data_IF_894476278790
#
_entry.id   IF_894476278790
#
_cell.length_a   1.000
_cell.length_b   1.000
_cell.length_c   1.000
_cell.angle_alpha   90.00
_cell.angle_beta   90.00
_cell.angle_gamma   90.00
#
_symmetry.space_group_name_H-M   'P 1'
#
loop_
_entity.id
_entity.type
_entity.pdbx_description
1 polymer ?
#
# COMPACT_ATOMS: atom_id res chain seq x y z
N UNK A 1 -31.88 4.88 23.07
CA UNK A 1 -30.89 5.01 22.29
C UNK A 1 -29.21 5.27 22.89
N UNK A 2 -28.43 5.00 22.97
CA UNK A 2 -27.39 5.16 23.85
C UNK A 2 -26.85 6.20 22.58
N UNK A 3 -26.19 7.13 23.76
CA UNK A 3 -25.52 8.54 22.82
C UNK A 3 -23.73 7.75 22.05
N UNK A 4 -23.37 8.39 21.05
CA UNK A 4 -21.93 8.26 20.77
C UNK A 4 -21.36 8.33 21.51
N UNK A 5 -20.07 7.67 21.75
CA UNK A 5 -19.29 7.56 22.66
C UNK A 5 -17.77 8.29 22.52
N UNK A 6 -18.14 8.59 21.13
CA UNK A 6 -17.14 9.34 20.16
C UNK A 6 -17.50 10.49 19.25
N UNK A 7 -17.34 11.60 18.58
CA UNK A 7 -17.59 12.41 17.91
C UNK A 7 -16.43 12.79 17.80
N UNK A 8 -16.20 12.58 15.63
CA UNK A 8 -15.34 13.35 15.19
C UNK A 8 -15.11 14.43 14.17
N UNK A 9 -14.39 15.20 14.07
CA UNK A 9 -14.42 16.07 13.42
C UNK A 9 -13.78 16.13 12.13
N UNK A 10 -14.23 16.03 11.18
CA UNK A 10 -13.25 15.83 10.06
C UNK A 10 -12.82 17.57 9.27
N UNK A 11 -11.70 17.96 8.53
CA UNK A 11 -11.39 19.20 7.86
C UNK A 11 -12.16 19.25 6.36
N UNK A 12 -12.07 20.39 5.50
CA UNK A 12 -12.38 20.30 4.29
C UNK A 12 -11.45 19.94 3.41
N UNK A 13 -11.78 19.23 2.02
CA UNK A 13 -11.03 19.10 0.44
C UNK A 13 -11.48 21.13 0.06
N UNK A 14 -9.92 20.95 0.49
CA UNK A 14 -9.92 22.24 -0.21
C UNK A 14 -8.92 22.14 -1.85
N UNK A 15 -9.61 23.41 -2.35
CA UNK A 15 -8.50 23.18 -4.16
C UNK A 15 -7.42 24.28 -3.80
N UNK A 16 -6.65 24.26 -4.47
CA UNK A 16 -5.38 25.89 -4.86
C UNK A 16 -6.06 27.10 -5.34
N UNK A 17 -6.00 27.48 -3.54
CA UNK A 17 -6.86 28.86 -4.01
C UNK A 17 -8.07 28.73 -2.55
N UNK A 18 -8.14 28.04 -1.92
CA UNK A 18 -8.99 27.85 -0.90
C UNK A 18 -10.20 26.77 -1.18
N UNK A 19 -11.72 27.30 -0.34
CA UNK A 19 -12.95 25.99 -0.50
C UNK A 19 -13.06 26.55 -1.69
N UNK A 20 -13.91 25.20 -2.20
CA UNK A 20 -14.75 24.95 -3.07
C UNK A 20 -16.13 25.71 -3.43
N UNK A 21 -16.43 26.62 -4.02
CA UNK A 21 -17.23 26.97 -4.46
C UNK A 21 -17.90 26.84 -5.70
N UNK A 22 -19.29 27.04 -5.98
CA UNK A 22 -20.20 26.73 -7.16
C UNK A 22 -20.03 27.91 -8.25
N UNK A 23 -20.14 29.44 -7.69
CA UNK A 23 -20.13 30.59 -7.68
C UNK A 23 -18.43 31.02 -8.51
N UNK A 24 -17.31 30.12 -7.72
CA UNK A 24 -16.12 30.65 -8.53
C UNK A 24 -15.71 29.44 -9.46
N UNK A 25 -16.46 28.40 -9.53
CA UNK A 25 -16.18 27.58 -11.03
C UNK A 25 -14.94 26.80 -10.42
N UNK A 26 -14.54 26.40 -8.71
CA UNK A 26 -13.47 25.91 -8.75
C UNK A 26 -14.26 24.47 -7.75
N UNK A 27 -15.00 24.23 -7.98
CA UNK A 27 -15.77 22.77 -7.35
C UNK A 27 -15.19 21.25 -8.40
N UNK A 28 -14.39 20.37 -7.55
CA UNK A 28 -14.41 19.39 -7.97
C UNK A 28 -15.44 18.50 -7.81
N UNK A 29 -15.87 17.60 -8.55
CA UNK A 29 -16.80 16.85 -8.85
C UNK A 29 -15.99 15.03 -9.04
N UNK A 30 -16.48 14.41 -7.69
CA UNK A 30 -15.66 12.67 -7.86
C UNK A 30 -15.87 12.39 -9.16
N UNK A 31 -17.58 12.26 -10.05
CA UNK A 31 -17.25 11.47 -10.81
C UNK A 31 -15.97 11.74 -12.03
N UNK A 32 -15.40 12.53 -12.16
CA UNK A 32 -14.54 13.00 -13.07
C UNK A 32 -13.53 12.02 -12.96
N UNK A 33 -12.69 11.80 -11.56
CA UNK A 33 -11.68 11.00 -11.07
C UNK A 33 -12.79 9.60 -11.30
N UNK A 34 -13.54 9.25 -10.60
CA UNK A 34 -14.42 8.02 -10.64
C UNK A 34 -14.31 7.40 -12.54
N UNK A 35 -14.97 8.18 -13.14
CA UNK A 35 -14.94 7.67 -14.47
C UNK A 35 -13.82 7.75 -15.17
N UNK A 36 -12.38 7.68 -15.01
CA UNK A 36 -11.13 7.73 -15.38
C UNK A 36 -10.19 7.40 -14.72
N UNK A 37 -10.44 6.37 -13.67
CA UNK A 37 -9.48 6.17 -12.56
C UNK A 37 -10.32 4.95 -11.59
N UNK A 38 -11.50 4.94 -11.68
CA UNK A 38 -12.48 4.35 -10.78
C UNK A 38 -12.37 4.68 -9.59
N UNK A 39 -13.12 4.42 -8.55
CA UNK A 39 -13.85 4.57 -7.63
C UNK A 39 -12.54 4.15 -6.64
N UNK A 40 -11.93 2.85 -6.44
CA UNK A 40 -11.32 2.98 -5.71
C UNK A 40 -10.20 3.41 -5.61
N UNK A 41 -9.31 4.51 -6.79
CA UNK A 41 -8.25 5.51 -6.72
C UNK A 41 -8.73 6.42 -5.95
N UNK A 42 -9.85 6.71 -6.13
CA UNK A 42 -10.50 8.15 -5.27
C UNK A 42 -10.70 8.22 -4.21
N UNK A 43 -10.98 6.19 -3.18
CA UNK A 43 -11.09 6.36 -1.90
C UNK A 43 -9.49 6.55 -1.52
N UNK A 44 -8.89 5.29 -2.10
CA UNK A 44 -7.42 5.60 -1.16
C UNK A 44 -7.11 7.09 -1.71
N UNK A 45 -6.80 7.95 -2.20
CA UNK A 45 -6.53 9.62 -2.07
C UNK A 45 -7.07 10.10 -0.99
N UNK A 46 -8.43 10.13 -1.15
CA UNK A 46 -9.09 10.51 0.14
C UNK A 46 -8.82 10.32 1.43
N UNK A 47 -8.67 9.07 1.71
CA UNK A 47 -8.55 8.12 2.88
C UNK A 47 -6.94 8.12 3.17
N UNK A 48 -6.02 8.19 2.46
CA UNK A 48 -4.81 8.51 2.24
C UNK A 48 -3.54 9.34 2.58
N UNK A 49 -4.09 10.27 1.71
CA UNK A 49 -3.81 11.83 1.31
C UNK A 49 -4.00 12.54 1.49
N UNK A 50 -5.07 12.59 2.68
CA UNK A 50 -6.08 13.46 3.17
C UNK A 50 -5.68 13.45 4.81
N UNK A 51 -5.42 14.30 5.61
CA UNK A 51 -5.26 13.83 6.78
C UNK A 51 -6.32 13.81 7.68
N UNK A 52 -6.67 13.27 8.67
CA UNK A 52 -7.99 13.43 9.30
C UNK A 52 -8.19 14.09 10.37
N UNK A 53 -9.14 15.03 10.41
CA UNK A 53 -8.77 16.47 11.47
C UNK A 53 -8.51 17.57 11.44
N UNK A 54 -7.83 17.50 9.65
CA UNK A 54 -7.63 19.04 8.77
C UNK A 54 -7.93 18.71 7.48
N UNK A 55 -8.06 20.35 7.20
CA UNK A 55 -7.97 20.26 5.67
C UNK A 55 -6.86 19.87 4.83
N UNK A 56 -7.71 19.22 4.36
CA UNK A 56 -6.32 18.28 2.99
C UNK A 56 -6.50 18.86 1.14
N UNK A 57 -5.58 19.43 1.04
CA UNK A 57 -5.33 19.53 -0.68
C UNK A 57 -5.73 18.73 -1.65
N UNK A 58 -6.67 19.42 -2.75
CA UNK A 58 -6.60 18.24 -3.82
C UNK A 58 -5.93 19.36 -5.03
N UNK A 59 -5.40 18.47 -5.50
CA UNK A 59 -4.89 18.78 -6.77
C UNK A 59 -4.98 17.65 -8.03
N UNK A 60 -5.28 18.13 -9.16
CA UNK A 60 -5.08 16.61 -10.39
C UNK A 60 -3.60 16.11 -10.26
N UNK A 61 -2.55 17.00 -9.93
CA UNK A 61 -1.26 16.57 -9.86
C UNK A 61 -0.68 16.06 -8.83
N UNK A 62 -1.56 16.19 -7.68
CA UNK A 62 -1.45 15.65 -6.17
C UNK A 62 -2.12 13.81 -6.38
N UNK A 63 -3.13 14.29 -7.02
CA UNK A 63 -3.86 12.69 -7.18
C UNK A 63 -2.64 11.96 -8.18
N UNK A 64 -2.50 12.77 -9.10
CA UNK A 64 -1.66 11.57 -10.48
C UNK A 64 -0.33 11.23 -9.36
N UNK A 65 0.44 11.82 -8.72
CA UNK A 65 1.64 11.62 -8.02
C UNK A 65 1.43 10.60 -6.88
N UNK A 66 0.52 10.75 -6.22
CA UNK A 66 0.16 9.74 -4.97
C UNK A 66 -0.08 8.30 -5.69
N UNK A 67 -1.09 8.37 -6.95
CA UNK A 67 -1.47 7.48 -7.33
C UNK A 67 -0.68 6.60 -8.21
N UNK A 68 -0.01 7.21 -8.92
CA UNK A 68 1.63 6.96 -9.73
C UNK A 68 2.99 5.73 -8.43
N UNK A 69 3.01 6.78 -7.11
CA UNK A 69 4.03 6.50 -6.39
C UNK A 69 3.58 5.03 -5.59
N UNK A 70 2.16 5.34 -5.26
CA UNK A 70 1.88 4.23 -4.30
C UNK A 70 0.88 3.44 -4.97
N UNK A 71 -0.16 3.34 -5.84
CA UNK A 71 -0.76 2.33 -6.03
C UNK A 71 0.35 1.46 -7.34
N UNK A 72 0.75 1.89 -8.16
CA UNK A 72 1.67 1.82 -9.25
C UNK A 72 3.02 1.32 -9.48
N UNK A 73 4.11 2.18 -8.72
CA UNK A 73 5.03 2.09 -8.33
C UNK A 73 5.48 1.12 -7.11
N UNK A 74 4.71 1.61 -6.45
CA UNK A 74 4.90 0.77 -5.29
C UNK A 74 4.03 -0.98 -5.47
N UNK A 75 2.90 -0.95 -4.99
CA UNK A 75 1.99 -2.02 -4.80
C UNK A 75 2.06 -2.40 -5.96
N UNK A 76 1.79 -1.88 -7.52
CA UNK A 76 1.81 -3.19 -8.55
C UNK A 76 2.96 -2.98 -8.70
N UNK A 77 3.69 -2.69 -8.96
CA UNK A 77 5.36 -2.85 -9.36
C UNK A 77 5.76 -4.73 -8.65
N UNK A 78 5.37 -4.24 -6.71
CA UNK A 78 5.61 -5.20 -5.89
C UNK A 78 4.56 -6.71 -6.76
N UNK A 79 3.05 -7.11 -7.06
CA UNK A 79 2.61 -7.63 -7.31
C UNK A 79 2.94 -7.94 -8.75
N UNK A 80 3.00 -7.86 -9.73
CA UNK A 80 3.79 -7.82 -11.03
C UNK A 80 5.27 -8.32 -11.22
N UNK A 81 5.90 -8.00 -10.15
CA UNK A 81 7.20 -9.03 -9.83
C UNK A 81 6.49 -10.03 -9.22
N UNK A 82 6.38 -10.16 -8.40
CA UNK A 82 6.02 -11.60 -7.32
C UNK A 82 5.07 -12.81 -8.94
N UNK A 83 4.07 -12.16 -9.06
CA UNK A 83 3.37 -13.03 -10.17
C UNK A 83 4.37 -13.10 -10.97
N UNK A 84 4.68 -12.73 -11.76
CA UNK A 84 5.62 -12.94 -12.85
C UNK A 84 7.13 -13.47 -12.78
N UNK A 85 7.17 -13.92 -11.08
CA UNK A 85 8.49 -14.74 -10.77
C UNK A 85 7.98 -15.92 -10.49
N UNK A 86 6.34 -15.56 -9.32
CA UNK A 86 6.06 -17.18 -9.72
C UNK A 86 5.40 -17.82 -10.81
N UNK A 87 4.77 -17.25 -11.85
CA UNK A 87 4.44 -18.00 -12.92
C UNK A 87 6.15 -18.94 -13.53
N UNK A 88 6.79 -17.56 -13.82
CA UNK A 88 8.01 -18.27 -14.05
C UNK A 88 9.04 -19.15 -13.70
N UNK A 89 8.87 -19.40 -11.97
CA UNK A 89 9.99 -20.24 -11.72
C UNK A 89 8.82 -21.80 -11.02
N UNK A 90 7.43 -21.20 -10.99
CA UNK A 90 7.05 -22.35 -10.07
C UNK A 90 5.49 -22.32 -10.79
N UNK A 91 5.50 -21.96 -12.36
CA UNK A 91 4.28 -22.79 -13.00
C UNK A 91 3.25 -21.72 -12.59
N UNK A 92 2.70 -20.70 -11.87
CA UNK A 92 2.23 -19.83 -11.24
C UNK A 92 1.39 -20.65 -9.95
N UNK A 93 2.15 -21.34 -9.14
CA UNK A 93 1.85 -22.12 -8.15
C UNK A 93 2.66 -21.29 -6.78
N UNK A 94 2.47 -20.52 -5.57
CA UNK A 94 2.92 -20.14 -4.58
C UNK A 94 2.97 -21.63 -3.90
N UNK A 95 4.78 -21.48 -3.43
CA UNK A 95 4.67 -22.82 -2.59
C UNK A 95 4.10 -22.56 -1.23
N UNK A 96 4.41 -24.06 -0.90
CA UNK A 96 3.97 -23.73 1.07
C UNK A 96 5.14 -22.98 1.38
N UNK A 97 4.43 -22.56 2.71
CA UNK A 97 4.85 -21.93 3.85
C UNK A 97 5.89 -22.86 4.46
N UNK A 98 7.14 -22.82 4.49
CA UNK A 98 8.27 -23.38 5.54
C UNK A 98 8.46 -22.74 6.65
N UNK A 99 8.16 -21.35 6.85
CA UNK A 99 8.51 -20.21 8.08
C UNK A 99 9.99 -19.87 7.61
N UNK A 100 10.52 -19.03 8.61
CA UNK A 100 11.76 -18.31 7.37
C UNK A 100 12.77 -19.27 7.69
N UNK A 101 13.53 -19.28 6.07
CA UNK A 101 14.52 -19.95 5.64
C UNK A 101 16.31 -19.07 6.07
N UNK A 102 15.80 -17.31 5.64
CA UNK A 102 16.86 -16.99 5.45
C UNK A 102 17.07 -15.96 6.69
N UNK A 103 18.09 -15.08 7.10
CA UNK A 103 17.73 -14.07 7.65
C UNK A 103 16.74 -12.99 6.92
N UNK A 104 16.89 -12.82 5.77
CA UNK A 104 16.20 -11.96 5.84
C UNK A 104 14.92 -12.08 5.11
N UNK A 105 14.71 -13.11 5.73
CA UNK A 105 12.64 -13.76 5.78
C UNK A 105 12.34 -13.40 6.87
N UNK A 106 13.40 -13.06 8.03
CA UNK A 106 13.26 -13.19 9.52
C UNK A 106 12.70 -11.76 9.84
N UNK A 107 13.73 -10.78 9.32
CA UNK A 107 14.01 -9.33 9.11
C UNK A 107 12.67 -8.69 8.71
N UNK A 108 12.02 -9.27 7.25
CA UNK A 108 11.01 -8.72 6.62
C UNK A 108 9.89 -9.21 7.50
N UNK A 109 9.63 -10.41 7.89
CA UNK A 109 8.35 -10.47 8.71
C UNK A 109 8.79 -9.85 9.93
N UNK A 110 9.76 -9.74 10.87
CA UNK A 110 9.92 -8.76 11.84
C UNK A 110 9.78 -6.98 11.46
N UNK A 111 9.79 -6.53 10.16
CA UNK A 111 9.38 -4.84 10.03
C UNK A 111 7.91 -5.19 9.35
N UNK A 112 7.55 -6.00 9.05
CA UNK A 112 5.77 -6.15 9.00
C UNK A 112 5.13 -6.25 10.07
N UNK A 113 5.39 -6.94 11.19
CA UNK A 113 4.82 -7.09 12.56
C UNK A 113 4.81 -6.08 12.98
N UNK A 114 5.73 -5.03 13.28
CA UNK A 114 6.16 -3.95 13.37
C UNK A 114 5.34 -2.60 12.71
N UNK A 115 5.20 -3.02 11.26
CA UNK A 115 4.26 -2.06 10.66
C UNK A 115 2.78 -2.61 11.02
N UNK A 116 2.39 -3.80 11.10
CA UNK A 116 1.46 -3.79 10.94
C UNK A 116 0.81 -3.24 12.88
N UNK A 117 1.52 -3.37 13.67
CA UNK A 117 1.25 -2.82 14.95
C UNK A 117 1.16 -1.28 14.96
N UNK A 118 1.65 -0.64 14.18
CA UNK A 118 1.74 0.87 14.02
C UNK A 118 0.54 1.19 13.35
N UNK A 119 0.01 0.53 12.07
CA UNK A 119 -1.58 0.54 11.42
C UNK A 119 -2.24 0.57 12.42
N UNK A 120 -2.54 -0.45 13.09
CA UNK A 120 -3.49 -0.68 14.07
C UNK A 120 -3.71 0.35 15.37
N UNK A 121 -2.22 0.97 15.89
CA UNK A 121 -2.29 1.68 16.95
C UNK A 121 -3.24 3.43 16.28
N UNK A 122 -2.56 3.62 14.99
CA UNK A 122 -2.85 4.96 14.05
C UNK A 122 -4.75 4.47 13.82
N UNK A 123 -4.67 3.68 13.08
CA UNK A 123 -6.09 3.21 13.07
C UNK A 123 -7.62 3.35 13.86
N UNK A 124 -6.77 2.72 15.53
CA UNK A 124 -7.52 3.13 16.50
C UNK A 124 -7.78 4.37 16.76
N UNK A 125 -6.58 5.25 16.55
CA UNK A 125 -6.92 6.82 16.93
C UNK A 125 -7.35 7.63 15.89
N UNK A 126 -8.00 7.30 14.51
CA UNK A 126 -8.71 7.30 13.16
C UNK A 126 -7.78 8.19 13.10
N UNK A 127 -6.35 8.38 12.82
CA UNK A 127 -5.51 8.46 11.87
C UNK A 127 -5.22 7.83 11.22
N UNK A 128 -6.26 8.05 9.73
CA UNK A 128 -6.52 6.94 8.85
C UNK A 128 -5.19 7.01 7.84
N UNK A 129 -4.87 8.19 7.19
CA UNK A 129 -3.36 8.43 6.75
C UNK A 129 -1.96 7.69 6.99
N UNK A 130 -2.03 8.27 8.56
CA UNK A 130 -0.73 7.79 9.18
C UNK A 130 -1.23 6.10 8.93
N UNK A 131 -2.08 5.59 9.31
CA UNK A 131 -2.37 4.20 9.00
C UNK A 131 -2.00 3.20 7.68
N UNK A 132 -2.28 3.93 6.33
CA UNK A 132 -2.24 3.53 5.07
C UNK A 132 -0.47 3.90 5.19
N UNK A 133 -0.06 5.15 5.59
CA UNK A 133 1.46 5.20 5.30
C UNK A 133 2.23 3.84 6.03
N UNK A 134 2.08 3.36 7.35
CA UNK A 134 2.50 1.97 7.46
C UNK A 134 2.09 1.41 6.59
N UNK A 135 1.39 0.82 5.59
CA UNK A 135 0.96 -0.30 4.92
C UNK A 135 1.76 0.06 3.72
N UNK A 136 2.08 1.12 3.06
CA UNK A 136 3.04 1.38 1.69
C UNK A 136 4.04 1.43 2.44
N UNK A 137 4.67 1.13 3.77
CA UNK A 137 6.17 1.22 4.13
C UNK A 137 6.50 -0.14 4.34
N UNK A 138 5.70 -0.99 4.88
CA UNK A 138 5.48 -2.39 4.72
C UNK A 138 5.69 -3.02 2.77
N UNK A 139 5.42 -2.70 2.64
CA UNK A 139 5.20 -3.11 0.52
C UNK A 139 6.26 -2.05 0.32
N UNK A 140 7.08 -1.26 0.59
CA UNK A 140 8.53 -0.96 0.42
C UNK A 140 9.42 -1.74 0.74
N UNK A 141 9.73 -2.02 1.90
CA UNK A 141 10.29 -3.67 2.48
C UNK A 141 9.96 -4.68 1.47
N UNK A 142 9.22 -4.81 1.20
CA UNK A 142 8.93 -6.15 0.29
C UNK A 142 9.51 -5.88 -0.83
N UNK A 143 9.29 -4.64 -1.54
CA UNK A 143 10.46 -4.63 -2.63
C UNK A 143 11.54 -4.55 -2.68
N UNK A 144 12.57 -3.86 -1.20
CA UNK A 144 13.65 -4.11 -1.11
C UNK A 144 13.77 -5.33 -0.81
N UNK A 145 13.42 -6.44 -0.68
CA UNK A 145 13.72 -7.84 0.05
C UNK A 145 13.39 -8.59 -0.95
N UNK A 146 12.85 -7.97 -2.24
CA UNK A 146 13.13 -8.98 -3.64
C UNK A 146 14.71 -8.35 -4.03
N UNK A 147 15.09 -7.28 -3.78
CA UNK A 147 16.18 -6.72 -4.12
C UNK A 147 17.40 -7.30 -3.37
N UNK A 148 17.23 -7.80 -2.46
CA UNK A 148 18.50 -8.12 -1.35
C UNK A 148 18.70 -9.50 -1.69
N UNK A 149 17.34 -10.27 -2.12
CA UNK A 149 17.47 -12.12 -1.73
C UNK A 149 18.01 -12.28 -3.11
N UNK A 150 17.68 -11.33 -4.21
CA UNK A 150 17.76 -11.87 -5.95
C UNK A 150 16.64 -13.13 -6.21
N UNK A 151 16.25 -13.09 -6.12
CA UNK A 151 15.02 -14.13 -6.44
C UNK A 151 16.00 -15.14 -8.16
N UNK A 152 16.04 -13.93 -9.08
CA UNK A 152 16.53 -14.34 -10.43
C UNK A 152 17.91 -15.19 -10.15
N UNK A 153 18.55 -14.71 -9.25
CA UNK A 153 20.03 -15.57 -8.48
C UNK A 153 19.86 -17.46 -8.32
N UNK A 154 18.90 -17.45 -7.06
CA UNK A 154 18.50 -17.88 -6.69
C UNK A 154 18.25 -19.21 -7.29
N UNK A 155 17.44 -18.69 -8.39
CA UNK A 155 16.52 -19.55 -9.76
C UNK A 155 17.58 -20.22 -10.65
N UNK A 156 18.55 -19.93 -10.83
CA UNK A 156 19.93 -20.70 -11.18
C UNK A 156 20.80 -21.72 -10.55
N UNK A 157 20.45 -21.70 -8.74
CA UNK A 157 20.81 -22.24 -8.27
C UNK A 157 20.34 -23.50 -7.66
N UNK A 158 20.20 -24.90 -7.90
CA UNK A 158 19.03 -25.75 -7.76
C UNK A 158 19.01 -26.07 -6.05
N UNK A 159 20.07 -25.72 -5.55
CA UNK A 159 20.77 -26.27 -4.25
C UNK A 159 20.48 -25.14 -3.60
N UNK A 160 19.45 -23.74 -4.07
CA UNK A 160 19.13 -22.82 -3.48
C UNK A 160 17.73 -22.54 -3.62
N UNK A 161 17.10 -24.16 -3.93
CA UNK A 161 15.61 -23.83 -4.42
C UNK A 161 14.57 -23.62 -2.81
N UNK A 162 14.91 -23.81 -2.14
CA UNK A 162 14.34 -23.87 -0.52
C UNK A 162 14.33 -22.26 -0.04
N UNK A 163 15.39 -21.70 -0.43
CA UNK A 163 15.52 -20.45 -0.22
C UNK A 163 14.34 -19.07 -1.34
N UNK A 164 14.17 -19.91 -2.74
CA UNK A 164 13.92 -18.97 -3.85
C UNK A 164 12.09 -19.71 -3.13
N UNK A 165 11.96 -20.54 -2.61
CA UNK A 165 10.83 -21.01 -2.18
C UNK A 165 10.21 -20.25 -1.32
N UNK A 166 11.16 -19.79 -0.31
CA UNK A 166 10.83 -18.90 0.75
C UNK A 166 10.27 -17.64 1.03
N UNK A 167 11.45 -17.26 -0.42
CA UNK A 167 11.21 -15.68 -1.12
C UNK A 167 9.93 -15.66 -1.32
N UNK A 168 9.21 -16.63 -2.44
CA UNK A 168 8.05 -16.51 -3.43
C UNK A 168 6.81 -16.22 -2.38
N UNK A 169 6.87 -17.46 -1.30
CA UNK A 169 5.73 -17.78 -0.02
C UNK A 169 6.01 -16.16 0.77
N UNK A 170 6.84 -15.54 1.19
CA UNK A 170 6.54 -14.26 1.87
C UNK A 170 6.45 -13.21 1.18
N UNK A 171 6.67 -13.22 -0.10
CA UNK A 171 6.33 -12.09 -0.89
C UNK A 171 4.29 -12.03 -1.02
N UNK A 172 3.78 -13.80 -1.28
CA UNK A 172 2.40 -14.08 -1.20
C UNK A 172 1.91 -13.17 -0.15
N UNK A 173 2.28 -13.98 1.22
CA UNK A 173 1.85 -14.07 2.32
C UNK A 173 1.35 -11.84 1.93
N UNK A 174 2.56 -11.01 2.27
CA UNK A 174 2.81 -9.78 2.34
C UNK A 174 1.64 -8.90 1.24
N UNK A 175 1.53 -9.41 -0.21
CA UNK A 175 0.58 -9.45 -0.74
C UNK A 175 -1.07 -9.32 -0.57
N UNK A 176 -1.10 -10.59 -0.01
CA UNK A 176 -2.60 -10.95 0.78
C UNK A 176 -3.05 -10.36 1.66
N UNK A 177 -1.70 -10.06 3.20
CA UNK A 177 -2.65 -9.31 4.02
C UNK A 177 -2.95 -7.86 3.59
#
# INVERSE_FOLDING_TARGET
IELPTKIYGHGWIVMKGGKMSKSKGNVFYPDTIINRYGLDALRYFVTSCIPFGSDGLFTPDLFIDNFNNDLVNNYGNLLNRTVSMVSKYFGGVIPAYKGNVTEFDAKLMEDVKGHFAKYEEHFNKFEVDDAFRQVFEMLSKANKYIDDTKPWALAKDETKKEELESVMTHLALIIKA
#
